data_IF_145528007807
#
_entry.id   IF_145528007807
#
_cell.length_a   1.000
_cell.length_b   1.000
_cell.length_c   1.000
_cell.angle_alpha   90.00
_cell.angle_beta   90.00
_cell.angle_gamma   90.00
#
_symmetry.space_group_name_H-M   'P 1'
#
loop_
_entity.id
_entity.type
_entity.pdbx_description
1 polymer ?
#
# COMPACT_ATOMS: atom_id res chain seq x y z
N UNK A 1 -1.93 29.39 -8.48
CA UNK A 1 -0.73 27.77 -8.89
C UNK A 1 -1.22 26.34 -8.45
N UNK A 2 -2.11 25.55 -9.33
CA UNK A 2 -2.51 24.64 -9.11
C UNK A 2 -1.16 23.26 -8.82
N UNK A 3 -1.03 23.24 -7.69
CA UNK A 3 -0.26 22.05 -6.96
C UNK A 3 -1.05 21.28 -7.32
N UNK A 4 -0.25 20.23 -8.38
CA UNK A 4 -0.16 19.32 -9.24
C UNK A 4 0.03 18.12 -8.19
N UNK A 5 -1.06 17.18 -7.41
CA UNK A 5 -0.96 16.88 -5.86
C UNK A 5 -0.10 15.22 -6.86
N UNK A 6 0.99 15.38 -6.82
CA UNK A 6 1.06 13.58 -7.34
C UNK A 6 0.57 13.16 -6.06
N UNK A 7 -0.15 11.64 -6.95
CA UNK A 7 -1.32 10.76 -5.44
C UNK A 7 -0.05 9.85 -5.60
N UNK A 8 -0.09 8.80 -4.64
CA UNK A 8 0.31 7.63 -4.89
C UNK A 8 -0.80 6.30 -4.87
N UNK A 9 -0.72 4.91 -5.32
CA UNK A 9 -0.81 3.88 -5.06
C UNK A 9 -0.92 3.42 -3.68
N UNK A 10 -1.61 2.86 -3.08
CA UNK A 10 -1.66 2.29 -1.43
C UNK A 10 -2.25 0.93 -1.61
N UNK A 11 -1.70 -0.70 -0.98
CA UNK A 11 -2.56 -1.50 -0.60
C UNK A 11 -2.39 -1.86 0.72
N UNK A 12 -2.60 -3.06 1.29
CA UNK A 12 -2.02 -3.82 2.27
C UNK A 12 -1.38 -4.66 1.45
N UNK A 13 -0.58 -5.04 1.96
CA UNK A 13 0.71 -6.87 1.53
C UNK A 13 -0.18 -8.08 2.00
N UNK A 14 -1.14 -8.56 1.16
CA UNK A 14 -1.46 -9.43 0.80
C UNK A 14 -2.54 -9.75 -0.45
N UNK A 15 -2.80 -11.11 -0.61
CA UNK A 15 -4.00 -11.50 -1.46
C UNK A 15 -3.41 -10.56 -2.99
N UNK A 16 -3.93 -10.16 -3.91
CA UNK A 16 -3.31 -9.10 -5.34
C UNK A 16 -2.34 -8.07 -5.06
N UNK A 17 -1.88 -7.81 -4.24
CA UNK A 17 -1.30 -6.62 -3.90
C UNK A 17 -0.09 -6.51 -4.68
N UNK A 18 0.90 -7.62 -5.02
CA UNK A 18 2.33 -7.66 -6.16
C UNK A 18 1.14 -6.95 -7.36
N UNK A 19 0.45 -7.22 -8.23
CA UNK A 19 -0.40 -7.18 -9.10
C UNK A 19 -0.47 -5.30 -9.34
N UNK A 20 -1.47 -5.12 -8.13
CA UNK A 20 -1.79 -3.65 -8.23
C UNK A 20 -0.71 -2.72 -7.89
N UNK A 21 0.29 -3.08 -7.13
CA UNK A 21 1.26 -2.44 -6.94
C UNK A 21 2.39 -2.23 -8.47
N UNK A 22 2.06 -3.38 -9.09
CA UNK A 22 3.19 -3.63 -10.19
C UNK A 22 2.07 -2.61 -11.48
N UNK A 23 0.74 -2.77 -11.31
CA UNK A 23 0.40 -1.96 -12.35
C UNK A 23 0.51 -0.57 -12.15
N UNK A 24 -0.29 -0.04 -10.88
CA UNK A 24 0.63 1.55 -10.38
C UNK A 24 1.59 2.04 -10.80
N UNK A 25 2.81 1.15 -10.66
CA UNK A 25 3.89 1.65 -11.10
C UNK A 25 3.98 1.43 -12.87
N UNK A 26 3.73 0.37 -13.74
CA UNK A 26 3.52 0.89 -15.03
C UNK A 26 2.73 1.38 -15.47
N UNK A 27 1.80 2.74 -14.61
CA UNK A 27 0.87 3.69 -14.79
C UNK A 27 1.59 4.72 -14.34
N UNK A 28 2.67 5.00 -13.99
CA UNK A 28 3.73 5.59 -13.49
C UNK A 28 3.28 6.62 -12.28
N UNK A 29 2.40 5.73 -11.49
CA UNK A 29 1.92 6.26 -10.16
C UNK A 29 3.34 5.41 -9.04
N UNK A 30 3.72 6.32 -7.85
CA UNK A 30 4.49 6.00 -7.25
C UNK A 30 3.70 4.97 -6.04
N UNK A 31 4.52 3.60 -5.30
CA UNK A 31 3.55 3.05 -4.51
C UNK A 31 3.92 2.95 -3.03
N UNK A 32 2.89 2.26 -2.26
CA UNK A 32 3.21 2.17 -1.07
C UNK A 32 2.25 0.99 -0.68
N UNK A 33 2.91 0.21 -0.09
CA UNK A 33 2.58 -1.67 0.49
C UNK A 33 2.89 -1.43 1.95
N UNK A 34 1.73 -1.58 2.63
CA UNK A 34 1.45 -1.28 3.96
C UNK A 34 1.09 -3.12 4.04
N UNK A 35 2.83 -3.57 4.81
CA UNK A 35 2.72 -4.92 5.30
C UNK A 35 3.25 -5.49 6.42
N UNK A 36 2.90 -6.96 6.86
CA UNK A 36 3.69 -7.20 8.09
C UNK A 36 5.11 -7.02 8.36
N UNK A 37 5.46 -7.27 9.22
CA UNK A 37 7.01 -7.17 9.41
C UNK A 37 7.27 -8.29 9.00
N UNK A 38 8.26 -8.82 8.78
CA UNK A 38 8.81 -9.65 8.45
C UNK A 38 8.57 -10.51 6.71
N UNK A 39 7.07 -10.03 6.45
CA UNK A 39 6.56 -10.40 5.19
C UNK A 39 6.85 -9.64 4.16
N UNK A 40 7.60 -8.47 3.36
CA UNK A 40 8.23 -7.41 2.95
C UNK A 40 8.77 -8.41 1.72
N UNK A 41 9.45 -9.14 1.69
CA UNK A 41 10.42 -10.20 0.79
C UNK A 41 9.69 -10.22 -0.93
N UNK A 42 8.60 -10.77 -0.61
CA UNK A 42 8.14 -10.64 -2.08
C UNK A 42 8.12 -9.25 -2.65
N UNK A 43 7.29 -7.99 -2.02
CA UNK A 43 7.13 -6.64 -2.41
C UNK A 43 8.84 -5.97 -2.96
N UNK A 44 9.72 -6.40 -1.96
CA UNK A 44 11.26 -5.98 -2.28
C UNK A 44 11.83 -6.89 -3.50
N UNK A 45 11.77 -8.26 -3.60
CA UNK A 45 12.33 -8.83 -4.64
C UNK A 45 11.96 -8.47 -5.54
N UNK A 46 10.34 -8.16 -6.38
CA UNK A 46 9.72 -8.28 -7.11
C UNK A 46 9.47 -6.64 -7.35
N UNK A 47 10.12 -5.83 -6.28
CA UNK A 47 10.11 -4.31 -6.75
C UNK A 47 9.18 -3.34 -7.03
N UNK A 48 7.97 -4.05 -6.40
CA UNK A 48 6.54 -2.99 -6.50
C UNK A 48 6.23 -2.38 -6.03
N UNK A 49 6.93 -1.96 -4.97
CA UNK A 49 6.59 -1.15 -3.92
C UNK A 49 8.15 -0.18 -3.92
N UNK A 50 7.54 1.28 -3.61
CA UNK A 50 8.48 2.34 -3.46
C UNK A 50 8.55 2.62 -2.42
N UNK A 51 7.55 2.11 -1.66
CA UNK A 51 8.08 2.58 -0.07
C UNK A 51 7.47 1.41 0.41
N UNK A 52 7.63 0.65 1.86
CA UNK A 52 6.87 -0.58 2.38
C UNK A 52 6.79 0.41 3.32
N UNK A 53 5.45 0.36 4.43
CA UNK A 53 5.12 0.86 5.61
C UNK A 53 5.02 -1.28 6.59
N UNK A 54 5.78 -0.67 7.31
CA UNK A 54 5.67 -2.02 7.93
C UNK A 54 4.69 -2.02 9.45
N UNK A 55 4.10 -3.00 9.45
CA UNK A 55 2.69 -2.91 10.77
C UNK A 55 3.10 -4.51 11.21
N UNK A 56 2.78 -4.85 12.53
CA UNK A 56 2.73 -5.88 13.56
C UNK A 56 1.40 -7.01 13.06
N UNK A 57 0.68 -6.36 12.80
CA UNK A 57 -0.58 -7.02 12.89
C UNK A 57 -1.53 -6.05 11.58
N UNK A 58 -2.57 -7.04 10.98
CA UNK A 58 -2.90 -6.30 9.95
C UNK A 58 -4.22 -5.10 10.48
N UNK A 59 -4.49 -5.62 11.75
CA UNK A 59 -5.67 -4.72 12.46
C UNK A 59 -4.76 -3.11 12.79
N UNK A 60 -3.32 -3.03 12.69
CA UNK A 60 -2.66 -2.15 13.08
C UNK A 60 -3.01 -1.01 12.06
N UNK A 61 -3.57 -1.14 10.70
CA UNK A 61 -3.65 -0.65 10.02
C UNK A 61 -4.24 0.85 10.00
N UNK A 62 -5.12 0.57 10.68
CA UNK A 62 -5.62 2.52 11.52
C UNK A 62 -4.96 3.27 11.58
N UNK A 63 -2.98 2.93 12.37
CA UNK A 63 -2.33 3.59 12.34
C UNK A 63 -1.55 4.09 11.36
N UNK A 64 -2.14 3.77 10.71
CA UNK A 64 -0.74 3.83 9.05
C UNK A 64 -1.93 5.44 8.29
N UNK A 65 -3.22 5.41 8.53
CA UNK A 65 -3.62 6.20 7.96
C UNK A 65 -3.51 7.87 7.82
N UNK A 66 -2.68 8.19 8.86
CA UNK A 66 -1.97 9.48 9.30
C UNK A 66 -0.91 10.15 8.43
N UNK A 67 -0.56 8.87 8.12
CA UNK A 67 0.58 8.72 6.76
C UNK A 67 -0.02 8.44 5.60
N UNK A 68 -0.72 7.75 5.03
CA UNK A 68 -1.04 7.56 4.03
C UNK A 68 -1.99 9.10 3.65
N UNK A 69 -2.28 9.43 4.31
CA UNK A 69 -2.96 10.75 3.68
C UNK A 69 -2.09 11.91 3.50
N UNK A 70 -1.12 12.14 4.33
CA UNK A 70 0.42 13.04 4.03
C UNK A 70 1.06 12.56 2.89
N UNK A 71 0.88 11.09 2.26
CA UNK A 71 1.45 10.60 1.24
C UNK A 71 0.36 11.01 0.17
N UNK A 72 -0.79 11.68 -0.16
CA UNK A 72 -1.77 11.87 -0.76
C UNK A 72 -1.89 10.06 -1.37
N UNK A 73 -1.96 9.43 -0.60
CA UNK A 73 -2.19 8.16 -0.91
C UNK A 73 -3.53 7.59 -1.24
N UNK A 74 -3.85 6.91 -2.55
CA UNK A 74 -5.47 6.30 -2.77
C UNK A 74 -5.04 5.06 -2.21
N UNK A 75 -6.12 4.28 -1.39
CA UNK A 75 -5.95 3.19 -1.04
C UNK A 75 -6.78 2.19 -1.68
N UNK A 76 -6.49 1.16 -2.57
CA UNK A 76 -7.14 0.12 -3.34
C UNK A 76 -7.32 -0.96 -2.20
N UNK A 77 -8.28 -1.58 -2.05
CA UNK A 77 -8.91 -2.47 -1.16
C UNK A 77 -9.35 -3.97 -1.82
N UNK A 78 -9.14 -4.87 -1.25
CA UNK A 78 -8.79 -5.93 -1.74
C UNK A 78 -10.22 -7.19 -0.77
N UNK A 79 -9.60 -8.51 -0.93
CA UNK A 79 -10.11 -9.49 0.09
C UNK A 79 -9.67 -9.09 0.95
N UNK A 80 -8.43 -9.38 1.38
CA UNK A 80 -7.98 -9.69 2.62
C UNK A 80 -8.20 -8.23 3.29
N UNK A 81 -7.78 -6.90 2.81
CA UNK A 81 -7.77 -6.22 3.31
C UNK A 81 -9.38 -5.90 3.86
N UNK A 82 -10.63 -6.27 3.49
CA UNK A 82 -11.84 -6.53 3.84
C UNK A 82 -12.18 -7.26 4.71
N UNK A 83 -11.65 -8.51 5.07
CA UNK A 83 -11.05 -9.54 6.21
C UNK A 83 -10.78 -9.34 7.13
N UNK A 84 -9.63 -8.85 6.72
CA UNK A 84 -8.50 -8.29 8.41
C UNK A 84 -9.13 -6.98 8.94
N UNK A 85 -10.21 -5.83 7.85
CA UNK A 85 -10.96 -4.78 8.85
C UNK A 85 -12.40 -5.12 9.78
N UNK A 86 -12.70 -6.36 9.45
CA UNK A 86 -13.74 -6.76 9.64
C UNK A 86 -15.24 -6.19 9.17
N UNK A 87 -15.38 -5.93 7.49
CA UNK A 87 -16.12 -5.83 7.14
C UNK A 87 -16.95 -7.64 6.24
#
# INVERSE_FOLDING_TARGET
MVINKSFKIATIGSHSALQILKGAQQEGFETICVCIKGREKPYKQFKVADKIITISNFKDFEKTQNQLLKENAILIPHASFITYMGF
#
